data_IF_022344783623
#
_entry.id   IF_022344783623
#
_cell.length_a   1.000
_cell.length_b   1.000
_cell.length_c   1.000
_cell.angle_alpha   90.00
_cell.angle_beta   90.00
_cell.angle_gamma   90.00
#
_symmetry.space_group_name_H-M   'P 1'
#
loop_
_entity.id
_entity.type
_entity.pdbx_description
1 polymer ?
#
# COMPACT_ATOMS: atom_id res chain seq x y z
N UNK A 1 -6.52 -11.20 -12.71
CA UNK A 1 -6.00 -9.88 -13.58
C UNK A 1 -5.95 -9.11 -12.09
N UNK A 2 -6.92 -8.79 -11.17
CA UNK A 2 -6.92 -7.48 -10.17
C UNK A 2 -5.28 -7.55 -9.50
N UNK A 3 -4.74 -8.49 -8.72
CA UNK A 3 -3.52 -8.37 -8.40
C UNK A 3 -2.60 -7.46 -9.17
N UNK A 4 -2.37 -7.47 -10.96
CA UNK A 4 -1.59 -7.38 -11.84
C UNK A 4 -2.26 -5.44 -11.62
N UNK A 5 -3.18 -5.50 -11.65
CA UNK A 5 -3.68 -3.86 -12.01
C UNK A 5 -3.87 -3.13 -10.52
N UNK A 6 -4.12 -3.78 -9.63
CA UNK A 6 -4.79 -2.99 -8.17
C UNK A 6 -3.42 -1.71 -7.62
N UNK A 7 -2.27 -2.86 -7.69
CA UNK A 7 -1.45 -2.01 -6.92
C UNK A 7 -0.95 -0.13 -7.66
N UNK A 8 -1.30 -0.57 -8.91
CA UNK A 8 -1.41 0.48 -10.25
C UNK A 8 -2.26 1.43 -10.21
N UNK A 9 -3.89 0.52 -10.25
CA UNK A 9 -4.91 2.07 -10.39
C UNK A 9 -5.65 2.00 -9.32
N UNK A 10 -5.63 1.38 -8.41
CA UNK A 10 -6.43 1.28 -7.01
C UNK A 10 -5.53 2.10 -6.20
N UNK A 11 -4.52 2.58 -6.46
CA UNK A 11 -3.23 3.59 -5.63
C UNK A 11 -3.46 4.75 -6.51
N UNK A 12 -3.35 4.54 -7.73
CA UNK A 12 -3.71 6.07 -8.16
C UNK A 12 -4.88 6.33 -8.21
N UNK A 13 -6.11 5.72 -8.38
CA UNK A 13 -7.47 6.34 -7.50
C UNK A 13 -7.78 6.83 -5.97
N UNK A 14 -6.80 5.97 -5.24
CA UNK A 14 -6.72 6.17 -3.93
C UNK A 14 -5.47 7.99 -3.51
N UNK A 15 -5.24 8.26 -4.47
CA UNK A 15 -4.54 9.29 -4.45
C UNK A 15 -2.88 9.01 -3.44
N UNK A 16 -2.56 7.64 -3.71
CA UNK A 16 -1.49 7.08 -2.85
C UNK A 16 -0.28 6.87 -3.84
N UNK A 17 0.00 7.95 -5.46
CA UNK A 17 0.93 7.80 -5.81
C UNK A 17 0.63 8.92 -7.16
N UNK A 18 1.94 9.46 -7.21
CA UNK A 18 1.86 10.67 -8.39
C UNK A 18 1.23 11.78 -7.57
N UNK A 19 1.48 12.04 -6.30
CA UNK A 19 0.91 13.55 -5.79
C UNK A 19 -0.49 14.03 -6.04
N UNK A 20 -0.51 14.68 -6.56
CA UNK A 20 -2.11 15.08 -6.67
C UNK A 20 -2.79 14.30 -8.11
N UNK A 21 -2.27 13.64 -8.47
CA UNK A 21 -2.60 12.55 -9.84
C UNK A 21 -4.35 12.40 -9.57
N UNK A 22 -4.83 11.81 -8.49
CA UNK A 22 -5.59 11.88 -8.27
C UNK A 22 -6.89 12.50 -8.74
N UNK A 23 -6.73 14.16 -7.83
CA UNK A 23 -6.92 15.23 -8.72
C UNK A 23 -7.38 15.67 -10.09
N UNK A 24 -6.30 15.32 -10.13
CA UNK A 24 -5.69 15.98 -11.72
C UNK A 24 -6.63 15.35 -12.80
N UNK A 25 -6.75 13.89 -12.58
CA UNK A 25 -7.74 12.67 -13.37
C UNK A 25 -9.00 12.89 -12.97
N UNK A 26 -9.93 13.67 -11.86
CA UNK A 26 -10.75 13.45 -11.28
C UNK A 26 -11.66 12.26 -10.72
N UNK A 27 -10.54 11.62 -10.46
CA UNK A 27 -10.81 9.93 -10.01
C UNK A 27 -12.00 9.86 -9.43
N UNK A 28 -12.49 10.59 -8.51
CA UNK A 28 -13.76 10.94 -7.73
C UNK A 28 -14.72 10.54 -8.68
N UNK A 29 -14.92 10.78 -9.95
CA UNK A 29 -16.14 10.54 -10.91
C UNK A 29 -15.71 8.94 -11.25
N UNK A 30 -14.75 7.79 -10.70
CA UNK A 30 -14.56 6.36 -11.17
C UNK A 30 -15.07 5.95 -10.10
N UNK A 31 -16.14 6.03 -10.24
CA UNK A 31 -17.48 5.13 -8.62
C UNK A 31 -16.83 3.72 -8.79
N UNK A 32 -16.88 3.14 -9.80
CA UNK A 32 -16.87 1.31 -9.70
C UNK A 32 -15.43 1.19 -9.79
N UNK A 33 -14.51 2.09 -10.06
CA UNK A 33 -13.29 1.82 -9.53
C UNK A 33 -12.59 1.97 -8.10
N UNK A 34 -13.01 2.78 -8.06
CA UNK A 34 -13.30 3.30 -6.18
C UNK A 34 -13.73 1.93 -5.40
N UNK A 35 -14.70 1.57 -5.65
CA UNK A 35 -16.05 0.70 -5.13
C UNK A 35 -14.55 -0.86 -5.03
N UNK A 36 -14.28 -1.12 -6.20
CA UNK A 36 -13.60 -2.40 -6.23
C UNK A 36 -12.08 -1.83 -5.94
N UNK A 37 -11.56 -0.94 -6.00
CA UNK A 37 -10.44 -0.54 -4.85
C UNK A 37 -10.08 -0.54 -3.88
N UNK A 38 -11.21 -0.03 -2.98
CA UNK A 38 -11.61 -0.46 -0.86
C UNK A 38 -12.10 -1.75 -0.89
N UNK A 39 -12.85 -2.64 -1.66
CA UNK A 39 -13.17 -4.09 -1.81
C UNK A 39 -11.69 -5.09 -1.86
N UNK A 40 -10.57 -4.45 -2.53
CA UNK A 40 -9.37 -5.20 -2.24
C UNK A 40 -8.37 -4.72 -1.31
N UNK A 41 -8.39 -3.20 -0.93
CA UNK A 41 -8.17 -2.81 0.24
C UNK A 41 -7.93 -3.42 1.42
N UNK A 42 -9.85 -3.55 1.71
CA UNK A 42 -9.78 -4.59 2.55
C UNK A 42 -9.32 -5.89 3.35
N UNK A 43 -8.73 -6.17 2.47
CA UNK A 43 -7.91 -8.04 2.37
C UNK A 43 -7.29 -7.83 3.17
N UNK A 44 -7.09 -9.00 4.27
CA UNK A 44 -6.13 -8.96 5.11
C UNK A 44 -4.35 -9.45 4.63
N UNK A 45 -4.73 -10.39 3.33
CA UNK A 45 -3.30 -9.90 2.72
C UNK A 45 -2.82 -9.08 1.72
N UNK A 46 -3.75 -8.58 1.19
CA UNK A 46 -3.56 -6.80 0.80
C UNK A 46 -2.69 -5.95 1.39
N UNK A 47 -3.34 -5.87 2.91
CA UNK A 47 -2.99 -4.90 3.70
C UNK A 47 -0.95 -5.26 3.98
N UNK A 48 -0.98 -6.68 4.12
CA UNK A 48 0.70 -7.41 4.34
C UNK A 48 1.34 -7.26 3.14
N UNK A 49 1.01 -7.71 1.92
CA UNK A 49 1.78 -7.86 0.82
C UNK A 49 2.16 -6.41 0.54
N UNK A 50 1.22 -5.24 0.81
CA UNK A 50 1.79 -4.12 0.35
C UNK A 50 2.64 -3.45 1.20
N UNK A 51 2.96 -3.95 2.29
CA UNK A 51 4.14 -4.01 3.48
C UNK A 51 5.87 -4.20 2.62
N UNK A 52 5.55 -5.63 1.98
CA UNK A 52 6.97 -6.15 1.77
C UNK A 52 7.48 -5.60 0.88
N UNK A 53 9.05 -5.27 1.20
CA UNK A 53 10.22 -3.93 0.42
C UNK A 53 9.65 -2.89 0.22
N UNK A 54 9.03 -1.74 1.03
CA UNK A 54 8.60 -1.05 0.78
C UNK A 54 9.32 0.05 1.66
N UNK A 55 10.22 0.98 1.02
CA UNK A 55 10.82 1.81 2.20
C UNK A 55 10.00 3.53 2.03
N UNK A 56 8.99 3.35 2.13
CA UNK A 56 8.52 4.75 2.07
C UNK A 56 7.68 4.61 2.88
N UNK A 57 6.52 5.96 2.69
CA UNK A 57 4.93 6.08 3.21
C UNK A 57 5.24 6.12 4.98
N UNK A 58 3.83 5.62 5.66
CA UNK A 58 4.02 5.29 6.89
C UNK A 58 4.76 4.22 7.92
N UNK A 59 5.80 4.58 8.86
CA UNK A 59 6.65 3.08 8.88
C UNK A 59 5.76 2.43 9.56
N UNK A 60 4.83 2.35 10.26
CA UNK A 60 4.16 0.86 10.51
C UNK A 60 3.46 0.26 8.73
N UNK A 61 3.64 0.82 8.16
CA UNK A 61 3.41 0.29 6.54
C UNK A 61 4.89 -0.06 6.56
N UNK A 62 5.95 -0.30 6.59
CA UNK A 62 7.12 -0.41 5.82
C UNK A 62 7.42 -1.37 6.48
N UNK A 63 7.76 -2.54 5.79
CA UNK A 63 8.32 -3.98 6.39
C UNK A 63 10.01 -4.20 4.94
N UNK A 64 10.84 -3.66 5.52
CA UNK A 64 12.20 -3.78 4.01
C UNK A 64 12.33 -4.98 3.56
N UNK A 65 12.24 -6.20 4.80
CA UNK A 65 12.26 -7.81 4.26
C UNK A 65 11.14 -8.49 4.98
N UNK A 66 11.37 -9.42 4.01
CA UNK A 66 10.86 -10.78 4.67
C UNK A 66 10.66 -12.07 4.67
N UNK A 67 11.19 -12.70 5.63
CA UNK A 67 11.98 -13.81 6.02
C UNK A 67 10.86 -14.86 6.54
N UNK A 68 9.98 -14.52 7.28
CA UNK A 68 9.05 -15.21 8.45
C UNK A 68 7.48 -14.70 8.32
N UNK A 69 6.73 -15.22 8.98
CA UNK A 69 5.35 -14.74 9.21
C UNK A 69 5.06 -13.57 10.51
N UNK A 70 5.90 -14.00 11.24
CA UNK A 70 6.36 -12.73 12.84
C UNK A 70 6.96 -11.31 12.26
N UNK A 71 7.71 -11.28 11.23
CA UNK A 71 8.50 -10.11 10.97
C UNK A 71 7.25 -8.61 11.16
N UNK A 72 5.74 -9.10 10.72
CA UNK A 72 4.60 -8.14 10.07
C UNK A 72 4.25 -7.40 11.87
N UNK A 73 4.85 -8.59 12.93
CA UNK A 73 4.74 -8.39 14.40
C UNK A 73 5.74 -7.84 15.08
N UNK A 74 7.01 -8.00 14.17
CA UNK A 74 8.45 -7.54 15.19
C UNK A 74 9.08 -6.57 14.34
N UNK A 75 9.30 -6.32 12.96
CA UNK A 75 10.17 -6.12 12.13
C UNK A 75 9.85 -5.20 11.37
N UNK A 76 8.31 -4.52 11.61
CA UNK A 76 8.25 -3.29 10.61
C UNK A 76 8.80 -1.80 11.15
N UNK A 77 9.19 -0.77 10.42
CA UNK A 77 9.90 -0.12 11.19
C UNK A 77 9.65 1.06 11.78
N UNK A 78 8.43 1.17 12.48
CA UNK A 78 7.81 1.77 13.49
C UNK A 78 8.37 0.82 14.60
N UNK A 79 8.54 -0.12 14.70
CA UNK A 79 8.93 -0.92 15.69
C UNK A 79 10.77 -1.07 16.03
N UNK A 80 11.10 -0.98 14.70
CA UNK A 80 13.14 -0.91 14.52
C UNK A 80 13.35 0.07 14.72
N UNK A 81 12.66 1.56 14.52
CA UNK A 81 13.06 2.57 14.01
C UNK A 81 13.99 2.73 12.97
N UNK A 82 14.69 3.90 13.25
CA UNK A 82 15.95 4.39 11.33
C UNK A 82 16.68 3.67 11.92
N UNK A 83 17.36 2.97 10.60
CA UNK A 83 18.15 1.87 10.59
C UNK A 83 19.48 2.81 11.10
N UNK A 84 20.42 2.47 12.06
CA UNK A 84 21.28 2.99 12.59
C UNK A 84 22.53 2.55 11.50
N UNK A 85 22.90 3.93 10.63
CA UNK A 85 24.13 3.95 9.84
C UNK A 85 25.55 3.21 10.28
#
# INVERSE_FOLDING_TARGET
ADMAIWPWYGNLVAGLIYDDSATFIEAHTYENVIRWQKEIWERPAVRRGRMVNRAFGKPEEQLHERHDATDFDTQTQDKIGPKQD
#
